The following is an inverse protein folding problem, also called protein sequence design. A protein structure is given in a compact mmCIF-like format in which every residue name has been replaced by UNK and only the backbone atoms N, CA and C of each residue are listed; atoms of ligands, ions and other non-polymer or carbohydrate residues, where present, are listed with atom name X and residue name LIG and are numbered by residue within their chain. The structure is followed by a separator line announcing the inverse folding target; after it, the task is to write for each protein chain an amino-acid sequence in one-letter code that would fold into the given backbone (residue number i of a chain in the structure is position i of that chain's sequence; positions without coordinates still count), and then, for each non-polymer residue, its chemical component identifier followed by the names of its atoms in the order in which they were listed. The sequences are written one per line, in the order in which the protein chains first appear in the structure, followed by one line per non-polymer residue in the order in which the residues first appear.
data_IF_465853129514
#
_entry.id   IF_465853129514
#
_cell.length_a   1.000
_cell.length_b   1.000
_cell.length_c   1.000
_cell.angle_alpha   90.00
_cell.angle_beta   90.00
_cell.angle_gamma   90.00
#
_symmetry.space_group_name_H-M   'P 1'
#
loop_
_entity.id
_entity.type
_entity.pdbx_description
1 polymer ?
#
# COMPACT_ATOMS: atom_id res chain seq x y z
N UNK A 1 2.70 -3.29 19.76
CA UNK A 1 2.04 -3.48 18.54
C UNK A 1 2.42 -3.21 17.29
N UNK A 2 3.03 -4.19 16.44
CA UNK A 2 4.43 -3.92 15.49
C UNK A 2 3.27 -2.58 14.19
N UNK A 3 4.68 -1.66 13.59
CA UNK A 3 4.22 -0.22 13.17
C UNK A 3 4.72 -0.52 11.88
N UNK A 4 4.59 -0.17 10.84
CA UNK A 4 5.01 -0.42 9.42
C UNK A 4 4.71 0.97 8.62
N UNK A 5 5.68 2.01 8.00
CA UNK A 5 5.44 2.63 6.95
C UNK A 5 5.81 2.38 6.05
N UNK A 6 5.15 2.27 4.42
CA UNK A 6 5.58 1.71 3.26
C UNK A 6 5.39 2.18 2.58
N UNK A 7 6.35 2.96 2.06
CA UNK A 7 6.59 3.98 0.96
C UNK A 7 6.88 3.04 -0.83
N UNK A 8 6.35 3.90 -1.34
CA UNK A 8 6.44 3.49 -3.28
C UNK A 8 6.26 4.79 -3.89
N UNK A 9 6.91 5.04 -4.50
CA UNK A 9 6.87 5.89 -6.06
C UNK A 9 5.33 6.02 -6.32
N UNK A 10 4.83 5.08 -6.60
CA UNK A 10 3.16 5.05 -6.58
C UNK A 10 2.55 4.22 -5.37
N UNK A 11 2.03 4.20 -5.27
CA UNK A 11 0.50 4.06 -4.38
C UNK A 11 -0.65 3.80 -4.92
N UNK A 12 -0.79 2.58 -5.24
CA UNK A 12 -2.36 2.45 -6.18
C UNK A 12 -3.40 2.08 -4.78
N UNK A 13 -4.30 2.89 -4.07
CA UNK A 13 -4.90 2.55 -3.41
C UNK A 13 -6.34 2.04 -4.10
N UNK A 14 -6.82 2.29 -5.08
CA UNK A 14 -8.07 2.00 -6.28
C UNK A 14 -7.79 1.55 -7.44
N UNK A 15 -7.83 0.38 -7.82
CA UNK A 15 -7.39 -0.08 -9.57
C UNK A 15 -9.00 0.59 -10.00
N UNK A 16 -9.12 1.37 -10.81
CA UNK A 16 -10.52 1.66 -11.62
C UNK A 16 -10.85 1.08 -12.92
N UNK A 17 -11.37 1.34 -13.79
CA UNK A 17 -11.46 0.46 -15.00
C UNK A 17 -10.24 1.15 -15.87
N UNK A 18 -10.22 1.93 -15.89
CA UNK A 18 -8.87 2.74 -16.33
C UNK A 18 -7.78 3.86 -15.20
N UNK A 19 -6.76 4.47 -15.99
CA UNK A 19 -6.34 5.59 -15.43
C UNK A 19 -6.98 6.48 -14.72
N UNK A 20 -8.35 7.26 -15.53
CA UNK A 20 -9.06 8.46 -14.59
C UNK A 20 -10.15 7.96 -13.53
N UNK A 21 -10.28 6.72 -13.60
CA UNK A 21 -10.76 5.75 -12.15
C UNK A 21 -10.12 5.39 -11.31
N UNK A 22 -8.66 5.49 -11.48
CA UNK A 22 -7.73 4.50 -10.78
C UNK A 22 -7.83 5.83 -9.35
N UNK A 23 -7.16 5.50 -8.49
CA UNK A 23 -6.82 6.62 -7.09
C UNK A 23 -5.18 6.12 -6.86
N UNK A 24 -4.32 6.80 -7.99
CA UNK A 24 -2.72 6.75 -7.34
C UNK A 24 -2.17 7.70 -6.75
N UNK A 25 -1.27 7.82 -5.77
CA UNK A 25 -0.41 8.60 -5.17
C UNK A 25 0.61 8.69 -5.34
N UNK A 26 1.55 9.77 -6.10
CA UNK A 26 2.92 9.50 -6.22
C UNK A 26 3.70 10.01 -5.67
N UNK A 27 5.05 8.97 -4.74
CA UNK A 27 5.59 9.23 -3.95
C UNK A 27 4.61 8.63 -2.83
N UNK A 28 3.80 7.89 -2.47
CA UNK A 28 3.31 7.93 -1.50
C UNK A 28 3.68 6.90 -0.26
N UNK A 29 2.89 6.81 0.79
CA UNK A 29 3.11 6.13 1.70
C UNK A 29 2.14 5.56 2.26
N UNK A 30 1.75 3.94 2.98
CA UNK A 30 0.60 3.18 3.37
C UNK A 30 1.46 3.01 5.24
N UNK A 31 0.44 3.50 6.14
CA UNK A 31 0.47 2.97 7.41
C UNK A 31 0.23 1.99 8.26
N UNK A 32 1.01 1.05 8.77
CA UNK A 32 -0.54 0.29 9.26
C UNK A 32 0.17 0.08 11.01
N UNK A 33 -0.70 -0.56 11.50
CA UNK A 33 -0.33 -1.17 13.01
C UNK A 33 -1.19 -2.51 13.11
N UNK A 34 -0.45 -3.02 13.27
CA UNK A 34 -0.70 -4.96 14.19
C UNK A 34 -1.78 -5.42 12.33
N UNK A 35 -1.27 -5.32 11.12
CA UNK A 35 -1.45 -5.64 10.33
C UNK A 35 -2.93 -5.05 9.66
N UNK A 36 -3.22 -3.79 10.25
CA UNK A 36 -4.54 -2.77 9.70
C UNK A 36 -3.77 -1.74 9.35
N UNK A 37 -4.61 -0.91 8.39
CA UNK A 37 -3.95 0.34 7.83
C UNK A 37 -5.12 1.47 8.48
N UNK A 38 -4.12 2.11 9.42
CA UNK A 38 -3.90 3.50 9.61
C UNK A 38 -4.55 4.75 8.86
N UNK A 39 -3.71 5.02 7.76
CA UNK A 39 -3.55 5.92 7.18
C UNK A 39 -2.71 6.00 5.86
N UNK A 40 -3.16 6.42 4.66
CA UNK A 40 -2.23 6.30 3.17
C UNK A 40 -2.49 7.40 2.62
N UNK A 41 -1.31 8.12 2.56
CA UNK A 41 -1.10 9.36 1.59
C UNK A 41 0.20 9.65 1.71
N UNK A 42 0.85 11.38 1.23
CA UNK A 42 1.90 11.41 0.25
C UNK A 42 2.95 10.74 1.80
N UNK A 43 3.61 10.14 1.04
CA UNK A 43 5.09 9.89 2.18
C UNK A 43 5.80 10.76 3.31
N UNK A 44 5.75 11.92 2.94
CA UNK A 44 6.61 12.64 3.48
C UNK A 44 5.43 13.57 4.76
N UNK A 45 4.03 13.81 4.56
CA UNK A 45 3.10 13.73 5.31
C UNK A 45 3.34 13.11 6.52
N UNK A 46 2.98 11.65 5.55
CA UNK A 46 2.64 10.25 6.80
C UNK A 46 3.74 10.22 7.85
N UNK A 47 5.20 10.40 7.45
CA UNK A 47 6.31 10.19 7.81
C UNK A 47 6.61 11.62 9.28
N UNK A 48 6.23 12.66 8.73
CA UNK A 48 5.83 13.38 9.67
C UNK A 48 4.57 13.37 10.95
N UNK A 49 3.62 12.82 10.46
CA UNK A 49 2.72 12.46 11.31
C UNK A 49 2.98 10.92 12.35
N UNK A 50 3.58 9.83 11.64
CA UNK A 50 3.68 8.89 12.53
C UNK A 50 5.21 8.81 12.62
N UNK A 51 5.38 7.83 13.69
CA UNK A 51 6.83 7.25 14.21
C UNK A 51 6.55 5.54 13.90
N UNK A 52 6.85 4.93 12.94
CA UNK A 52 6.57 3.56 12.53
C UNK A 52 8.08 2.51 13.04
N UNK A 53 7.96 1.46 13.87
CA UNK A 53 9.05 0.73 14.18
C UNK A 53 9.84 0.01 12.99
N UNK A 54 9.30 0.30 11.63
CA UNK A 54 9.97 -0.16 10.56
C UNK A 54 9.56 0.79 9.15
N UNK A 55 10.48 0.63 8.32
CA UNK A 55 10.04 1.19 7.34
C UNK A 55 10.43 0.58 5.83
N UNK A 56 9.78 0.25 4.93
CA UNK A 56 10.27 -0.52 3.84
C UNK A 56 9.72 -0.08 2.70
N UNK A 57 10.45 -0.66 1.27
CA UNK A 57 9.56 -0.12 0.02
C UNK A 57 10.81 1.18 -0.42
N UNK A 58 10.28 1.90 -0.75
CA UNK A 58 11.00 3.03 -1.08
C UNK A 58 10.78 4.08 -2.65
N UNK A 59 10.94 4.83 -3.39
CA UNK A 59 11.27 5.91 -4.14
C UNK A 59 11.33 4.68 -5.87
N UNK A 60 11.66 3.26 -5.40
CA UNK A 60 11.72 2.42 -6.68
C UNK A 60 10.86 2.00 -6.73
N UNK A 61 9.90 1.57 -6.03
CA UNK A 61 8.59 0.17 -5.68
C UNK A 61 7.29 0.99 -5.75
N UNK A 62 6.52 -0.36 -6.63
CA UNK A 62 5.60 -0.21 -6.35
C UNK A 62 4.59 -0.97 -5.58
N UNK A 63 3.91 0.22 -5.33
CA UNK A 63 3.06 -0.43 -3.66
C UNK A 63 1.19 -0.51 -4.08
N UNK A 64 0.62 -1.61 -4.01
CA UNK A 64 -1.07 -2.13 -4.48
C UNK A 64 -1.62 -3.14 -3.97
N UNK A 65 -2.66 -2.76 -3.50
CA UNK A 65 -3.19 -4.26 -2.94
C UNK A 65 -2.83 -5.45 -3.18
N UNK A 66 -3.03 -6.76 -2.31
CA UNK A 66 -3.19 -7.83 -3.03
C UNK A 66 -3.87 -8.13 -3.66
N UNK A 67 -3.23 -8.94 -4.45
CA UNK A 67 -4.52 -9.58 -5.97
C UNK A 67 -5.77 -10.73 -5.41
N UNK A 68 -6.46 -10.44 -5.98
CA UNK A 68 -7.86 -11.30 -5.26
C UNK A 68 -7.82 -12.12 -6.21
N UNK A 69 -7.38 -13.75 -5.80
CA UNK A 69 -7.92 -14.71 -6.38
C UNK A 69 -9.70 -14.84 -6.50
N UNK A 70 -10.37 -14.87 -7.33
CA UNK A 70 -12.23 -14.96 -7.09
C UNK A 70 -12.40 -16.48 -7.76
N UNK A 71 -11.08 -16.90 -8.29
CA UNK A 71 -11.66 -18.34 -8.56
C UNK A 71 -10.61 -19.09 -9.17
N UNK A 72 -10.06 -20.20 -8.18
CA UNK A 72 -9.14 -21.50 -9.14
C UNK A 72 -9.60 -22.83 -8.54
N UNK A 73 -9.24 -23.70 -9.51
CA UNK A 73 -9.93 -25.40 -9.28
C UNK A 73 -8.50 -25.62 -8.08
N UNK A 74 -8.62 -25.90 -7.34
CA UNK A 74 -7.61 -26.50 -6.27
C UNK A 74 -6.84 -28.03 -6.82
N UNK A 75 -6.15 -28.59 -6.34
CA UNK A 75 -5.83 -29.50 -6.23
C UNK A 75 -6.60 -30.70 -6.31
N UNK A 76 -7.18 -30.92 -7.47
CA UNK A 76 -8.20 -32.76 -8.04
C UNK A 76 -7.15 -33.24 -7.31
N UNK A 77 -7.55 -34.22 -6.44
CA UNK A 77 -7.13 -35.81 -6.08
C UNK A 77 -6.83 -36.51 -7.24
#
# INVERSE_FOLDING_TARGET
MATTLIRGKYVICRAGQDAGSSTVLTDGAVFQRDGVIEDVGDYTALKANHTADEEIGGPNYLVFPGLINSHHHGRGV
#
